data_IF_242070909616
#
_entry.id   IF_242070909616
#
_cell.length_a   1.000
_cell.length_b   1.000
_cell.length_c   1.000
_cell.angle_alpha   90.00
_cell.angle_beta   90.00
_cell.angle_gamma   90.00
#
_symmetry.space_group_name_H-M   'P 1'
#
loop_
_entity.id
_entity.type
_entity.pdbx_description
1 polymer ?
#
# COMPACT_ATOMS: atom_id res chain seq x y z
N UNK A 1 4.90 -11.82 -13.95
CA UNK A 1 4.22 -13.16 -13.19
C UNK A 1 3.05 -12.86 -14.15
N UNK A 2 3.50 -14.16 -15.04
CA UNK A 2 2.05 -14.37 -15.88
C UNK A 2 0.66 -14.81 -15.08
N UNK A 3 -0.11 -13.38 -15.54
CA UNK A 3 -1.33 -13.73 -14.80
C UNK A 3 -2.51 -15.19 -15.23
N UNK A 4 -2.53 -16.19 -14.15
CA UNK A 4 -3.15 -17.61 -14.63
C UNK A 4 -4.45 -17.06 -15.77
N UNK A 5 -4.33 -17.77 -16.87
CA UNK A 5 -5.16 -17.94 -17.38
C UNK A 5 -6.57 -17.98 -16.96
N UNK A 6 -7.08 -18.47 -15.82
CA UNK A 6 -8.11 -18.31 -15.00
C UNK A 6 -8.58 -17.19 -14.38
N UNK A 7 -7.81 -16.50 -13.98
CA UNK A 7 -7.77 -14.71 -13.69
C UNK A 7 -8.45 -13.98 -14.37
N UNK A 8 -8.05 -14.08 -15.76
CA UNK A 8 -8.24 -13.16 -17.34
C UNK A 8 -10.01 -13.83 -17.57
N UNK A 9 -10.53 -15.43 -17.33
CA UNK A 9 -11.85 -15.29 -17.52
C UNK A 9 -12.59 -14.62 -16.04
N UNK A 10 -11.80 -15.47 -15.22
CA UNK A 10 -13.44 -14.63 -14.06
C UNK A 10 -13.34 -13.14 -13.36
N UNK A 11 -12.02 -12.52 -13.77
CA UNK A 11 -12.24 -11.22 -13.36
C UNK A 11 -11.04 -11.57 -11.85
N UNK A 12 -10.46 -10.43 -11.62
CA UNK A 12 -9.45 -10.58 -10.27
C UNK A 12 -10.07 -9.59 -9.46
N UNK A 13 -9.62 -9.16 -8.63
CA UNK A 13 -9.68 -8.42 -7.44
C UNK A 13 -8.48 -7.19 -7.50
N UNK A 14 -9.21 -5.69 -6.95
CA UNK A 14 -9.88 -5.44 -6.72
C UNK A 14 -11.40 -5.03 -7.69
N UNK A 15 -11.28 -5.25 -8.86
CA UNK A 15 -12.42 -4.86 -10.25
C UNK A 15 -13.70 -5.99 -9.88
N UNK A 16 -13.47 -6.95 -9.38
CA UNK A 16 -14.45 -8.01 -9.34
C UNK A 16 -14.77 -8.43 -7.92
N UNK A 17 -16.16 -8.04 -7.35
CA UNK A 17 -16.44 -9.11 -6.14
C UNK A 17 -16.07 -10.64 -6.06
N UNK A 18 -16.28 -11.14 -5.18
CA UNK A 18 -15.95 -12.48 -5.09
C UNK A 18 -17.21 -13.06 -5.77
N UNK A 19 -18.72 -12.85 -5.87
CA UNK A 19 -20.05 -13.05 -5.63
C UNK A 19 -20.15 -12.72 -7.69
N UNK A 20 -19.26 -11.89 -8.45
CA UNK A 20 -19.13 -11.84 -9.48
C UNK A 20 -18.06 -12.37 -10.35
N UNK A 21 -17.39 -12.97 -9.50
CA UNK A 21 -16.34 -14.10 -9.92
C UNK A 21 -17.05 -15.85 -10.37
N UNK A 22 -17.80 -15.73 -9.24
CA UNK A 22 -18.34 -17.02 -9.17
C UNK A 22 -19.55 -17.09 -9.54
N UNK A 23 -20.24 -16.38 -10.00
CA UNK A 23 -21.16 -15.91 -10.89
C UNK A 23 -20.37 -16.08 -12.74
N UNK A 24 -19.49 -15.63 -12.75
CA UNK A 24 -18.63 -15.94 -13.96
C UNK A 24 -18.32 -17.34 -14.15
N UNK A 25 -17.97 -18.00 -13.04
CA UNK A 25 -17.43 -19.37 -13.23
C UNK A 25 -18.48 -20.33 -13.27
N UNK A 26 -19.51 -19.98 -12.99
CA UNK A 26 -20.96 -20.63 -12.73
C UNK A 26 -21.13 -20.52 -14.69
N UNK A 27 -21.41 -19.53 -15.04
CA UNK A 27 -21.86 -18.85 -16.42
C UNK A 27 -20.73 -19.71 -17.11
N UNK A 28 -19.52 -19.75 -17.18
CA UNK A 28 -18.69 -20.41 -17.99
C UNK A 28 -19.28 -22.09 -17.84
N UNK A 29 -18.92 -22.85 -16.42
CA UNK A 29 -19.28 -24.16 -16.19
C UNK A 29 -20.35 -24.45 -17.33
N UNK A 30 -22.02 -23.54 -16.45
CA UNK A 30 -23.30 -24.03 -17.17
C UNK A 30 -23.00 -23.61 -19.06
N UNK A 31 -22.46 -23.04 -19.45
CA UNK A 31 -22.30 -22.96 -20.49
C UNK A 31 -21.81 -24.67 -21.54
N UNK A 32 -20.92 -24.81 -20.92
CA UNK A 32 -20.10 -26.20 -21.48
C UNK A 32 -21.28 -27.38 -21.44
N UNK A 33 -21.54 -27.20 -19.64
CA UNK A 33 -22.32 -28.59 -19.58
C UNK A 33 -23.75 -28.25 -20.22
N UNK A 34 -24.33 -27.19 -20.79
CA UNK A 34 -25.30 -26.85 -21.70
C UNK A 34 -25.09 -27.87 -22.70
N UNK A 35 -24.25 -27.48 -23.74
CA UNK A 35 -23.35 -27.27 -24.77
C UNK A 35 -23.44 -28.99 -25.00
N UNK A 36 -23.08 -29.64 -24.12
CA UNK A 36 -22.59 -31.30 -24.07
C UNK A 36 -24.02 -31.95 -24.16
N UNK A 37 -25.28 -31.02 -22.87
CA UNK A 37 -26.62 -31.96 -22.94
C UNK A 37 -27.32 -31.92 -23.93
N UNK A 38 -27.36 -30.54 -24.94
CA UNK A 38 -28.07 -30.72 -26.08
C UNK A 38 -27.42 -31.32 -27.17
N UNK A 39 -26.43 -31.93 -27.49
CA UNK A 39 -25.75 -32.50 -28.10
C UNK A 39 -26.64 -33.90 -27.74
N UNK A 40 -26.19 -34.45 -26.28
CA UNK A 40 -26.99 -35.41 -25.95
C UNK A 40 -28.44 -35.82 -26.04
N UNK A 41 -29.20 -34.58 -25.75
CA UNK A 41 -30.50 -34.46 -26.13
C UNK A 41 -31.07 -34.59 -27.42
N UNK A 42 -30.30 -34.44 -28.63
CA UNK A 42 -30.50 -34.25 -29.79
C UNK A 42 -30.33 -36.06 -30.22
N UNK A 43 -29.18 -36.64 -29.54
CA UNK A 43 -29.43 -38.08 -29.67
C UNK A 43 -30.09 -38.99 -29.11
N UNK A 44 -30.73 -38.61 -28.04
CA UNK A 44 -31.96 -39.22 -27.54
C UNK A 44 -33.66 -38.41 -28.43
N UNK A 45 -33.21 -37.97 -29.20
CA UNK A 45 -34.65 -37.55 -29.62
C UNK A 45 -35.51 -36.70 -29.09
N UNK A 46 -35.03 -35.95 -27.57
CA UNK A 46 -36.06 -35.27 -26.88
C UNK A 46 -36.00 -33.41 -27.59
N UNK A 47 -36.84 -33.40 -28.58
CA UNK A 47 -35.94 -32.01 -29.08
C UNK A 47 -37.02 -31.18 -28.54
N UNK A 48 -38.19 -31.43 -27.02
CA UNK A 48 -38.76 -30.05 -26.40
C UNK A 48 -37.87 -29.76 -25.42
N UNK A 49 -36.48 -30.44 -25.08
CA UNK A 49 -35.69 -30.06 -23.89
C UNK A 49 -34.58 -29.48 -24.63
N UNK A 50 -34.18 -29.56 -25.88
CA UNK A 50 -32.71 -28.94 -26.85
C UNK A 50 -33.37 -27.60 -26.59
N UNK A 51 -34.51 -27.56 -27.35
CA UNK A 51 -34.98 -26.21 -27.18
C UNK A 51 -34.78 -24.93 -25.83
N UNK A 52 -34.89 -25.98 -24.94
CA UNK A 52 -34.83 -24.97 -23.80
C UNK A 52 -33.58 -25.21 -23.04
N UNK A 53 -32.81 -25.92 -23.64
CA UNK A 53 -31.01 -26.07 -23.01
C UNK A 53 -30.24 -25.10 -23.93
N UNK A 54 -31.29 -24.38 -25.39
CA UNK A 54 -30.29 -23.53 -26.35
C UNK A 54 -30.58 -22.29 -25.74
N UNK A 55 -31.62 -22.04 -25.32
CA UNK A 55 -32.31 -20.74 -24.55
C UNK A 55 -31.20 -20.31 -23.51
N UNK A 56 -31.30 -21.58 -22.30
CA UNK A 56 -30.30 -21.41 -21.22
C UNK A 56 -29.21 -21.20 -21.52
N UNK A 57 -28.42 -21.91 -22.39
CA UNK A 57 -27.07 -21.65 -23.08
C UNK A 57 -26.75 -20.07 -23.51
N UNK A 58 -27.48 -20.00 -24.33
CA UNK A 58 -27.44 -18.48 -24.72
C UNK A 58 -27.31 -17.73 -24.01
N UNK A 59 -28.55 -17.32 -22.67
CA UNK A 59 -28.61 -16.42 -21.86
C UNK A 59 -27.60 -16.53 -20.15
N UNK A 60 -26.67 -17.70 -20.74
CA UNK A 60 -25.70 -18.24 -19.90
C UNK A 60 -24.26 -17.04 -20.38
N UNK A 61 -24.13 -16.89 -21.67
CA UNK A 61 -23.44 -16.61 -22.39
C UNK A 61 -23.62 -15.18 -22.43
N UNK A 62 -24.38 -14.27 -22.90
CA UNK A 62 -25.13 -13.52 -22.91
C UNK A 62 -24.95 -12.58 -21.31
N UNK A 63 -24.88 -13.34 -20.15
CA UNK A 63 -24.92 -12.74 -18.57
C UNK A 63 -23.45 -12.90 -18.39
N UNK A 64 -22.35 -13.84 -18.59
CA UNK A 64 -21.20 -13.92 -18.54
C UNK A 64 -20.37 -12.80 -19.47
N UNK A 65 -21.05 -12.24 -20.83
CA UNK A 65 -20.75 -10.96 -21.54
C UNK A 65 -20.79 -9.68 -20.40
N UNK A 66 -21.80 -9.83 -20.13
CA UNK A 66 -21.91 -8.56 -19.81
C UNK A 66 -21.95 -8.36 -17.80
N UNK A 67 -21.65 -9.71 -17.68
CA UNK A 67 -20.47 -9.37 -16.29
C UNK A 67 -19.39 -9.20 -16.42
N UNK A 68 -18.34 -10.10 -17.23
CA UNK A 68 -17.26 -9.69 -17.36
C UNK A 68 -16.62 -8.67 -18.05
N UNK A 69 -17.31 -8.30 -19.35
CA UNK A 69 -16.98 -6.81 -19.75
C UNK A 69 -17.62 -5.10 -19.55
N UNK A 70 -18.53 -5.98 -19.31
CA UNK A 70 -19.29 -4.48 -18.96
C UNK A 70 -19.86 -4.30 -17.55
N UNK A 71 -19.51 -4.91 -16.56
CA UNK A 71 -19.25 -4.98 -15.10
C UNK A 71 -20.61 -4.93 -14.27
N UNK A 72 -21.20 -5.58 -15.37
CA UNK A 72 -23.13 -5.15 -14.83
C UNK A 72 -23.61 -6.42 -14.23
N UNK A 73 -22.48 -7.06 -13.35
CA UNK A 73 -22.96 -8.52 -12.70
C UNK A 73 -24.33 -8.43 -11.56
N UNK A 74 -24.56 -7.40 -11.09
CA UNK A 74 -25.65 -7.63 -10.26
C UNK A 74 -27.14 -7.58 -11.17
N UNK A 75 -27.24 -7.00 -12.08
CA UNK A 75 -28.02 -7.09 -13.06
C UNK A 75 -28.41 -8.63 -13.97
N UNK A 76 -26.97 -9.43 -14.02
CA UNK A 76 -27.32 -10.22 -14.69
C UNK A 76 -27.35 -11.24 -13.87
N UNK A 77 -27.32 -11.46 -12.44
CA UNK A 77 -27.22 -11.87 -12.22
C UNK A 77 -29.17 -12.69 -11.61
N UNK A 78 -29.45 -11.20 -11.25
CA UNK A 78 -31.07 -11.49 -11.09
C UNK A 78 -31.69 -11.94 -12.45
N UNK A 79 -31.11 -11.08 -13.68
CA UNK A 79 -31.52 -11.81 -15.10
C UNK A 79 -31.81 -13.53 -15.27
N UNK A 80 -29.95 -13.92 -14.91
CA UNK A 80 -30.07 -15.26 -14.90
C UNK A 80 -30.62 -16.16 -13.75
N UNK A 81 -31.23 -15.69 -12.24
CA UNK A 81 -31.88 -16.35 -11.78
C UNK A 81 -33.46 -15.80 -11.87
N UNK A 82 -34.09 -15.27 -12.53
CA UNK A 82 -35.48 -15.48 -13.49
C UNK A 82 -35.45 -16.21 -14.07
N UNK A 83 -34.67 -16.47 -15.14
CA UNK A 83 -34.57 -17.21 -16.34
C UNK A 83 -34.37 -19.02 -15.97
N UNK A 84 -33.74 -18.59 -15.28
CA UNK A 84 -33.38 -20.30 -14.79
C UNK A 84 -34.53 -21.28 -13.45
N UNK A 85 -35.36 -19.87 -12.90
CA UNK A 85 -36.49 -20.20 -12.35
C UNK A 85 -37.76 -20.99 -13.22
N UNK A 86 -37.98 -19.98 -14.42
CA UNK A 86 -39.05 -20.12 -15.92
C UNK A 86 -38.46 -21.38 -16.08
N UNK A 87 -36.90 -21.82 -16.62
CA UNK A 87 -36.78 -22.92 -17.34
C UNK A 87 -36.53 -24.27 -16.63
N UNK A 88 -36.43 -24.12 -15.25
CA UNK A 88 -37.05 -25.21 -14.15
C UNK A 88 -38.27 -25.33 -13.84
N UNK A 89 -39.09 -24.50 -14.40
CA UNK A 89 -40.46 -25.33 -13.85
C UNK A 89 -40.88 -25.95 -15.71
N UNK A 90 -40.31 -25.39 -16.90
CA UNK A 90 -40.71 -25.90 -17.78
C UNK A 90 -40.46 -27.47 -18.00
N UNK A 91 -38.89 -27.35 -17.23
CA UNK A 91 -37.92 -29.15 -17.46
C UNK A 91 -39.10 -29.67 -16.13
N UNK A 92 -39.11 -29.07 -15.34
CA UNK A 92 -40.64 -30.40 -14.03
C UNK A 92 -41.28 -30.56 -15.17
N UNK A 93 -41.92 -30.00 -15.92
CA UNK A 93 -43.14 -30.45 -16.72
C UNK A 93 -42.72 -31.47 -18.00
N UNK A 94 -41.96 -31.18 -18.58
CA UNK A 94 -41.28 -32.08 -19.75
C UNK A 94 -40.13 -33.51 -19.24
N UNK A 95 -39.60 -32.93 -17.72
CA UNK A 95 -38.80 -34.46 -17.91
C UNK A 95 -39.27 -35.02 -16.60
N UNK A 96 -40.36 -35.71 -16.58
CA UNK A 96 -41.48 -36.75 -15.50
C UNK A 96 -41.44 -36.14 -14.35
N UNK A 97 -41.15 -35.00 -13.97
CA UNK A 97 -41.90 -34.32 -12.59
C UNK A 97 -41.19 -35.14 -11.70
N UNK A 98 -41.73 -35.61 -10.56
CA UNK A 98 -41.13 -36.04 -9.34
C UNK A 98 -40.42 -37.47 -9.91
N UNK A 99 -40.46 -38.49 -10.94
CA UNK A 99 -39.77 -39.23 -11.70
C UNK A 99 -38.47 -39.02 -12.03
N UNK A 100 -38.35 -37.85 -12.35
CA UNK A 100 -37.44 -37.19 -13.28
C UNK A 100 -36.14 -36.89 -12.14
N UNK A 101 -35.42 -36.21 -12.90
CA UNK A 101 -33.77 -35.48 -11.87
C UNK A 101 -34.39 -33.67 -11.76
N UNK A 102 -35.78 -33.51 -11.68
CA UNK A 102 -35.70 -32.06 -11.50
C UNK A 102 -35.62 -31.63 -10.46
N UNK A 103 -35.93 -32.56 -9.40
CA UNK A 103 -36.21 -31.40 -8.49
C UNK A 103 -34.58 -31.90 -7.70
N UNK A 104 -33.52 -32.53 -8.02
CA UNK A 104 -32.30 -32.27 -7.86
C UNK A 104 -31.17 -31.13 -8.46
N UNK A 105 -31.93 -30.66 -9.50
CA UNK A 105 -31.75 -29.57 -10.60
C UNK A 105 -32.22 -28.10 -9.41
N UNK A 106 -33.66 -28.34 -8.94
CA UNK A 106 -33.91 -27.08 -8.38
C UNK A 106 -33.00 -26.99 -6.63
N UNK A 107 -32.79 -28.05 -6.34
CA UNK A 107 -31.49 -28.17 -5.02
C UNK A 107 -29.90 -27.17 -5.14
N UNK A 108 -29.76 -28.06 -6.89
CA UNK A 108 -28.09 -26.95 -7.40
C UNK A 108 -29.03 -25.46 -7.71
N UNK A 109 -29.82 -25.56 -8.31
CA UNK A 109 -30.11 -23.98 -8.84
C UNK A 109 -29.97 -22.93 -7.03
N UNK A 110 -30.99 -23.61 -6.23
CA UNK A 110 -30.94 -22.85 -4.92
C UNK A 110 -29.36 -22.94 -4.29
N UNK A 111 -28.57 -23.62 -4.28
CA UNK A 111 -27.23 -23.44 -3.96
C UNK A 111 -26.25 -22.75 -4.47
N UNK A 112 -26.69 -22.87 -5.72
CA UNK A 112 -25.89 -21.99 -6.80
C UNK A 112 -26.51 -20.60 -7.05
N UNK A 113 -27.88 -20.20 -5.92
CA UNK A 113 -28.38 -18.62 -5.93
C UNK A 113 -28.04 -18.19 -4.97
N UNK A 114 -27.89 -18.57 -3.86
CA UNK A 114 -27.20 -18.65 -2.31
C UNK A 114 -25.93 -18.30 -2.42
N UNK A 115 -25.08 -18.78 -3.24
CA UNK A 115 -23.62 -18.59 -3.76
C UNK A 115 -23.16 -17.64 -4.20
N UNK A 116 -24.03 -16.54 -4.88
CA UNK A 116 -23.97 -15.22 -5.60
C UNK A 116 -24.37 -13.85 -5.20
N UNK A 117 -25.85 -14.57 -4.36
CA UNK A 117 -26.52 -13.08 -4.47
C UNK A 117 -26.31 -12.35 -3.66
N UNK A 118 -26.53 -11.40 -3.25
CA UNK A 118 -26.08 -10.86 -1.63
C UNK A 118 -26.75 -10.90 -1.02
N UNK A 119 -26.32 -10.91 0.15
CA UNK A 119 -26.79 -11.24 1.62
C UNK A 119 -28.35 -10.84 1.67
N UNK A 120 -28.42 -9.93 1.35
CA UNK A 120 -30.03 -8.73 1.17
C UNK A 120 -30.56 -9.67 0.79
N UNK A 121 -31.24 -10.56 -0.30
CA UNK A 121 -31.69 -10.96 -1.18
C UNK A 121 -31.86 -12.62 -0.90
N UNK A 122 -31.41 -12.91 -0.10
CA UNK A 122 -31.32 -14.69 0.41
C UNK A 122 -32.79 -14.53 0.78
N UNK A 123 -33.34 -14.20 1.69
CA UNK A 123 -34.38 -14.89 2.00
C UNK A 123 -35.54 -14.51 0.35
N UNK A 124 -35.87 -13.42 -0.22
CA UNK A 124 -36.33 -13.82 -1.56
C UNK A 124 -36.51 -14.60 -2.56
N UNK A 125 -35.22 -15.05 -2.11
CA UNK A 125 -34.54 -16.32 -3.47
C UNK A 125 -35.07 -17.62 -2.98
N UNK A 126 -34.80 -17.66 -1.07
CA UNK A 126 -34.69 -19.37 -0.63
C UNK A 126 -36.50 -19.48 -1.32
N UNK A 127 -37.60 -18.22 -0.60
CA UNK A 127 -38.71 -18.34 -0.81
C UNK A 127 -39.13 -18.53 -2.08
N UNK A 128 -39.13 -17.86 -2.84
CA UNK A 128 -39.41 -18.46 -4.27
C UNK A 128 -39.07 -19.12 -4.68
N UNK A 129 -38.02 -20.06 -4.58
CA UNK A 129 -37.68 -21.46 -5.22
C UNK A 129 -38.50 -22.61 -4.28
N UNK A 130 -38.70 -22.44 -2.67
CA UNK A 130 -39.16 -23.44 -2.43
C UNK A 130 -40.97 -23.37 -2.54
N UNK A 131 -41.42 -21.87 -3.04
CA UNK A 131 -42.73 -21.58 -3.00
C UNK A 131 -42.57 -22.71 -4.44
N UNK A 132 -42.25 -22.08 -5.76
CA UNK A 132 -42.14 -22.75 -6.59
C UNK A 132 -42.25 -24.47 -6.70
N UNK A 133 -41.34 -24.93 -5.92
CA UNK A 133 -40.92 -26.71 -5.61
C UNK A 133 -42.50 -26.94 -5.08
N UNK A 134 -42.94 -26.21 -4.20
CA UNK A 134 -44.13 -27.10 -2.91
C UNK A 134 -45.22 -26.52 -4.20
N UNK A 135 -45.25 -25.86 -5.04
CA UNK A 135 -46.49 -25.56 -6.17
C UNK A 135 -46.43 -26.63 -6.92
N UNK A 136 -45.37 -26.94 -7.46
CA UNK A 136 -45.16 -27.82 -8.64
C UNK A 136 -45.64 -29.22 -8.03
N UNK A 137 -45.10 -29.59 -7.45
CA UNK A 137 -45.59 -30.87 -6.46
C UNK A 137 -47.25 -31.01 -5.94
N UNK A 138 -47.85 -29.97 -5.34
CA UNK A 138 -49.07 -29.88 -4.83
C UNK A 138 -49.88 -29.51 -6.82
N UNK A 139 -49.35 -29.70 -7.66
CA UNK A 139 -50.08 -29.57 -8.84
C UNK A 139 -50.19 -30.91 -9.32
N UNK A 140 -48.87 -31.27 -9.26
CA UNK A 140 -48.58 -33.16 -9.93
C UNK A 140 -49.38 -33.53 -9.10
N UNK A 141 -49.75 -33.83 -7.61
CA UNK A 141 -50.43 -34.64 -6.97
C UNK A 141 -51.90 -34.44 -6.99
N UNK A 142 -52.45 -33.45 -7.20
CA UNK A 142 -53.73 -32.83 -7.42
C UNK A 142 -54.26 -33.34 -8.61
N UNK A 143 -53.48 -32.58 -9.91
CA UNK A 143 -53.87 -33.24 -11.12
C UNK A 143 -53.44 -34.44 -11.80
N UNK A 144 -53.61 -35.24 -11.12
CA UNK A 144 -52.87 -36.96 -11.88
C UNK A 144 -53.18 -36.40 -13.33
N UNK A 145 -51.87 -36.97 -14.01
CA UNK A 145 -51.63 -36.95 -15.52
C UNK A 145 -51.41 -36.05 -16.53
N UNK A 146 -51.31 -34.51 -15.32
CA UNK A 146 -50.71 -33.36 -16.17
C UNK A 146 -49.23 -33.35 -16.44
N UNK A 147 -48.13 -34.04 -15.75
CA UNK A 147 -47.11 -34.34 -16.38
C UNK A 147 -46.87 -36.37 -16.36
N UNK A 148 -46.67 -36.04 -18.01
CA UNK A 148 -46.47 -37.78 -18.65
C UNK A 148 -45.19 -37.90 -18.40
N UNK A 149 -44.94 -39.40 -17.85
CA UNK A 149 -43.64 -39.94 -18.22
C UNK A 149 -42.98 -39.61 -19.13
N UNK A 150 -42.06 -39.20 -19.56
CA UNK A 150 -41.13 -38.91 -20.88
C UNK A 150 -40.01 -40.22 -21.17
N UNK A 151 -39.95 -40.87 -19.92
CA UNK A 151 -39.23 -42.32 -19.91
C UNK A 151 -39.37 -43.12 -21.19
N UNK A 152 -39.08 -43.55 -21.98
CA UNK A 152 -39.16 -45.20 -23.11
C UNK A 152 -38.88 -46.09 -21.84
N UNK A 153 -37.89 -45.81 -21.26
CA UNK A 153 -37.97 -47.26 -20.40
C UNK A 153 -37.24 -47.17 -18.90
N UNK A 154 -37.00 -48.12 -17.89
CA UNK A 154 -36.20 -47.65 -16.78
C UNK A 154 -34.97 -47.17 -17.01
N UNK A 155 -34.33 -47.84 -17.77
CA UNK A 155 -32.74 -47.66 -17.74
C UNK A 155 -32.60 -46.08 -17.97
N UNK A 156 -33.36 -46.24 -19.24
CA UNK A 156 -33.09 -44.18 -19.99
C UNK A 156 -33.31 -43.12 -18.56
N UNK A 157 -34.39 -43.73 -17.80
CA UNK A 157 -34.29 -42.85 -16.71
C UNK A 157 -33.36 -42.83 -15.67
N UNK A 158 -32.62 -43.88 -15.17
CA UNK A 158 -31.26 -44.36 -14.26
C UNK A 158 -30.10 -43.58 -14.94
N UNK A 159 -30.14 -43.26 -16.04
CA UNK A 159 -28.92 -42.94 -16.76
C UNK A 159 -28.92 -41.56 -16.47
N UNK A 160 -30.35 -41.16 -17.09
CA UNK A 160 -30.69 -39.41 -16.93
C UNK A 160 -30.50 -39.07 -15.32
N UNK A 161 -30.80 -39.63 -14.24
CA UNK A 161 -30.55 -39.10 -12.97
C UNK A 161 -29.43 -39.02 -12.38
N UNK A 162 -28.51 -40.55 -12.96
CA UNK A 162 -27.12 -40.61 -12.40
C UNK A 162 -26.46 -39.21 -12.96
N UNK A 163 -26.52 -39.07 -14.52
CA UNK A 163 -25.82 -37.62 -14.96
C UNK A 163 -26.02 -36.67 -14.35
N UNK A 164 -27.10 -36.44 -14.18
CA UNK A 164 -27.27 -35.25 -13.49
C UNK A 164 -26.98 -34.79 -11.88
N UNK A 165 -26.86 -36.31 -11.22
CA UNK A 165 -26.14 -36.50 -10.25
C UNK A 165 -24.90 -36.01 -10.03
N UNK A 166 -24.50 -36.63 -11.28
CA UNK A 166 -22.62 -36.31 -11.49
C UNK A 166 -22.31 -34.78 -11.71
N UNK A 167 -23.06 -34.01 -12.68
CA UNK A 167 -23.29 -32.40 -12.61
C UNK A 167 -23.48 -31.66 -11.32
N UNK A 168 -24.28 -32.47 -10.69
CA UNK A 168 -24.56 -31.87 -9.57
C UNK A 168 -23.42 -31.53 -8.82
N UNK A 169 -22.90 -32.93 -8.71
CA UNK A 169 -21.63 -32.92 -7.50
C UNK A 169 -20.71 -31.84 -7.94
N UNK A 170 -20.21 -31.98 -9.61
CA UNK A 170 -19.30 -31.10 -10.13
C UNK A 170 -19.33 -29.47 -9.79
N UNK A 171 -21.13 -29.23 -10.13
CA UNK A 171 -20.91 -27.96 -9.45
C UNK A 171 -20.75 -27.28 -8.08
N UNK A 172 -20.99 -28.57 -7.05
CA UNK A 172 -20.80 -27.88 -5.77
C UNK A 172 -19.33 -27.95 -5.42
N UNK A 173 -18.42 -29.03 -6.17
CA UNK A 173 -17.36 -28.99 -5.74
C UNK A 173 -16.36 -27.25 -6.76
N UNK A 174 -17.28 -27.20 -7.98
CA UNK A 174 -16.10 -26.46 -8.05
C UNK A 174 -16.86 -25.21 -7.35
N UNK A 175 -17.85 -24.28 -6.88
CA UNK A 175 -18.31 -23.61 -6.07
C UNK A 175 -17.67 -23.31 -5.20
N UNK A 176 -17.65 -24.80 -4.38
CA UNK A 176 -16.82 -24.88 -2.60
C UNK A 176 -15.15 -24.60 -2.94
N UNK A 177 -14.70 -25.00 -4.18
CA UNK A 177 -13.41 -24.99 -4.21
C UNK A 177 -13.20 -23.59 -4.23
N UNK A 178 -13.79 -22.76 -5.18
CA UNK A 178 -13.75 -21.03 -6.11
C UNK A 178 -13.66 -20.37 -4.34
N UNK A 179 -15.20 -20.27 -3.76
CA UNK A 179 -15.50 -19.72 -1.91
C UNK A 179 -14.11 -20.21 -1.31
N UNK A 180 -13.61 -21.47 -1.03
CA UNK A 180 -12.64 -21.79 -0.06
C UNK A 180 -11.26 -21.02 -0.48
N UNK A 181 -10.78 -21.56 -2.18
CA UNK A 181 -9.85 -20.34 -2.28
C UNK A 181 -9.62 -19.15 -2.21
N UNK A 182 -10.81 -18.37 -2.81
CA UNK A 182 -11.03 -16.59 -2.25
C UNK A 182 -10.74 -16.80 -0.71
N UNK A 183 -11.63 -17.23 -0.39
CA UNK A 183 -11.88 -16.98 1.24
C UNK A 183 -10.00 -17.35 2.25
N UNK A 184 -9.08 -17.95 1.82
CA UNK A 184 -7.75 -18.04 2.08
C UNK A 184 -7.16 -16.79 1.69
N UNK A 185 -7.31 -16.39 0.54
CA UNK A 185 -6.48 -15.34 -0.01
C UNK A 185 -7.12 -13.89 0.64
N UNK A 186 -8.14 -13.93 0.93
CA UNK A 186 -8.94 -12.68 1.52
C UNK A 186 -8.15 -12.36 3.05
N UNK A 187 -8.20 -13.92 3.61
CA UNK A 187 -7.76 -14.08 4.87
C UNK A 187 -6.70 -13.74 5.20
N UNK A 188 -5.54 -14.16 3.97
CA UNK A 188 -4.45 -13.79 4.07
C UNK A 188 -3.94 -12.44 4.25
N UNK A 189 -4.78 -11.66 3.19
CA UNK A 189 -3.89 -10.10 3.23
C UNK A 189 -4.55 -9.46 4.67
N UNK A 190 -5.54 -9.38 5.31
CA UNK A 190 -6.00 -9.49 6.27
C UNK A 190 -5.02 -9.26 7.53
N UNK A 191 -4.51 -10.72 7.39
CA UNK A 191 -3.51 -11.24 8.53
C UNK A 191 -2.68 -10.16 8.05
N UNK A 192 -1.85 -10.31 6.42
CA UNK A 192 -0.86 -9.26 6.82
C UNK A 192 -1.11 -7.88 6.62
N UNK A 193 -2.18 -7.17 6.57
CA UNK A 193 -2.92 -6.01 7.31
C UNK A 193 -2.36 -5.48 8.73
N UNK A 194 -3.20 -6.40 9.42
CA UNK A 194 -3.07 -6.66 10.75
C UNK A 194 -1.75 -6.57 11.16
N UNK A 195 -0.73 -7.16 10.55
CA UNK A 195 0.98 -7.64 11.44
C UNK A 195 1.51 -6.13 11.09
N UNK A 196 1.22 -5.62 9.74
CA UNK A 196 1.96 -3.99 9.37
C UNK A 196 1.41 -3.00 10.16
N UNK A 197 0.07 -3.42 10.40
CA UNK A 197 -0.58 -1.93 11.26
C UNK A 197 0.12 -2.18 12.82
N UNK A 198 -0.12 -4.07 13.32
CA UNK A 198 1.03 -3.72 14.56
C UNK A 198 2.10 -3.35 14.89
N UNK A 199 3.03 -3.47 13.66
CA UNK A 199 4.48 -3.42 13.71
C UNK A 199 4.50 -2.00 13.29
N UNK A 200 3.48 -0.80 12.85
CA UNK A 200 3.89 0.61 12.58
C UNK A 200 3.20 0.98 14.02
N UNK A 201 2.27 0.48 14.81
CA UNK A 201 1.42 0.95 16.06
C UNK A 201 2.77 0.73 17.40
N UNK A 202 3.64 -0.49 17.39
CA UNK A 202 4.50 -0.83 17.91
C UNK A 202 5.73 0.11 18.09
N UNK A 203 6.18 1.00 17.08
CA UNK A 203 6.96 1.68 16.30
C UNK A 203 6.61 2.61 17.08
N UNK A 204 5.33 3.47 16.47
CA UNK A 204 4.51 4.80 17.16
C UNK A 204 4.81 4.39 18.71
N UNK A 205 4.23 3.76 19.86
CA UNK A 205 4.36 3.83 20.95
C UNK A 205 5.79 4.20 21.19
N UNK A 206 6.66 2.91 20.52
CA UNK A 206 8.42 3.28 21.41
C UNK A 206 8.72 4.62 21.22
N UNK A 207 8.40 5.59 20.32
CA UNK A 207 8.78 6.54 19.19
C UNK A 207 8.07 8.00 21.16
N UNK A 208 6.80 7.83 21.20
CA UNK A 208 6.47 8.16 22.36
C UNK A 208 6.69 8.05 23.42
N UNK A 209 7.22 7.07 23.45
CA UNK A 209 7.88 6.78 24.92
C UNK A 209 9.63 7.29 25.35
N UNK A 210 10.12 7.10 24.28
CA UNK A 210 11.70 7.98 23.64
C UNK A 210 11.55 9.58 24.22
N UNK A 211 10.20 9.92 23.28
CA UNK A 211 10.12 11.79 23.26
C UNK A 211 9.71 12.28 24.66
N UNK A 212 8.52 11.25 25.31
CA UNK A 212 7.95 11.80 26.95
C UNK A 212 9.12 11.88 27.36
N UNK A 213 10.48 10.51 27.64
CA UNK A 213 11.35 10.33 28.40
C UNK A 213 12.39 11.90 28.12
N UNK A 214 12.96 11.92 26.91
CA UNK A 214 13.57 12.68 26.63
C UNK A 214 12.95 14.70 26.54
N UNK A 215 11.84 14.67 26.55
CA UNK A 215 11.18 16.02 27.13
C UNK A 215 11.13 16.70 28.09
N UNK A 216 11.31 15.11 29.31
CA UNK A 216 10.88 15.64 30.83
C UNK A 216 12.64 15.91 31.22
N UNK A 217 13.56 15.71 30.11
CA UNK A 217 14.95 16.18 30.76
C UNK A 217 15.33 17.82 30.95
N UNK A 218 14.99 18.15 29.39
CA UNK A 218 14.70 19.97 29.62
C UNK A 218 14.09 20.50 29.92
N UNK A 219 12.62 19.81 30.26
CA UNK A 219 11.85 20.85 30.77
C UNK A 219 12.14 21.36 32.45
N UNK A 220 12.56 19.74 32.98
CA UNK A 220 12.98 19.79 34.32
C UNK A 220 14.62 20.43 34.67
N UNK A 221 15.25 20.80 33.35
CA UNK A 221 16.17 21.90 33.30
C UNK A 221 15.46 23.49 33.65
N UNK A 222 14.91 23.62 32.37
CA UNK A 222 14.18 24.84 32.82
C UNK A 222 13.30 25.10 34.19
N UNK A 223 12.99 24.40 34.27
CA UNK A 223 12.21 24.65 35.67
C UNK A 223 12.86 25.13 36.73
N UNK A 224 14.13 24.09 37.40
CA UNK A 224 14.96 24.30 38.10
C UNK A 224 16.16 25.64 37.80
N UNK A 225 16.04 26.00 36.48
CA UNK A 225 16.60 27.24 36.09
C UNK A 225 15.85 28.46 37.08
N UNK A 226 14.33 28.66 36.72
CA UNK A 226 13.74 29.60 36.83
C UNK A 226 13.25 29.25 38.10
N UNK A 227 13.80 28.32 38.96
CA UNK A 227 13.73 28.37 40.62
C UNK A 227 14.85 29.22 41.40
N UNK A 228 16.01 28.90 40.61
CA UNK A 228 16.96 29.58 41.19
C UNK A 228 17.20 31.09 40.60
N UNK A 229 16.76 31.39 39.65
CA UNK A 229 16.74 32.84 39.11
C UNK A 229 15.49 33.55 40.16
N UNK A 230 14.73 32.53 40.95
CA UNK A 230 13.39 33.07 41.76
C UNK A 230 13.58 33.18 42.95
N UNK A 231 14.38 32.21 43.30
CA UNK A 231 14.84 32.15 44.83
C UNK A 231 16.34 32.71 45.28
N UNK A 232 17.20 32.54 44.64
CA UNK A 232 18.52 32.90 44.81
C UNK A 232 19.28 34.74 44.32
N UNK A 233 20.21 35.07 45.55
CA UNK A 233 20.52 36.18 45.03
C UNK A 233 21.78 36.39 44.34
N UNK A 234 21.66 36.11 42.81
CA UNK A 234 22.55 35.84 41.88
C UNK A 234 23.56 37.47 41.70
N UNK A 235 24.92 37.06 41.17
CA UNK A 235 25.53 38.57 41.01
C UNK A 235 24.81 38.40 39.03
N UNK A 236 25.86 39.53 38.55
CA UNK A 236 25.28 39.54 37.52
C UNK A 236 25.22 38.52 36.77
N UNK A 237 26.55 38.29 36.39
CA UNK A 237 27.48 36.98 35.50
C UNK A 237 27.00 35.67 35.78
N UNK A 238 26.42 35.10 36.80
CA UNK A 238 25.77 34.06 37.35
C UNK A 238 24.07 33.91 36.90
N UNK A 239 23.71 35.44 36.63
CA UNK A 239 22.15 35.88 36.26
C UNK A 239 22.54 35.19 34.60
N UNK A 240 22.84 36.28 34.08
CA UNK A 240 23.49 35.98 32.37
C UNK A 240 23.74 34.55 32.38
N UNK A 241 24.75 33.87 32.97
CA UNK A 241 24.77 32.56 32.78
C UNK A 241 23.85 31.92 32.68
N UNK A 242 22.35 31.54 33.55
CA UNK A 242 21.59 30.67 33.81
C UNK A 242 20.74 31.25 32.82
N UNK A 243 20.40 32.65 32.50
CA UNK A 243 19.70 32.81 31.00
C UNK A 243 19.84 32.42 29.96
N UNK A 244 21.58 32.39 29.74
CA UNK A 244 21.43 31.62 28.12
C UNK A 244 21.44 30.21 28.73
N UNK A 245 21.41 29.32 29.65
CA UNK A 245 21.48 27.74 29.66
C UNK A 245 19.60 27.72 29.53
N UNK A 246 19.12 29.01 29.84
CA UNK A 246 17.68 28.68 30.02
C UNK A 246 17.39 29.07 28.47
N UNK A 247 18.02 30.03 27.63
CA UNK A 247 17.59 30.34 26.29
C UNK A 247 17.55 29.40 25.80
N UNK A 248 19.30 28.39 26.18
CA UNK A 248 19.68 27.07 25.01
C UNK A 248 18.60 25.78 25.57
N UNK A 249 18.26 25.65 26.57
CA UNK A 249 17.37 24.69 26.70
C UNK A 249 15.93 24.59 25.78
N UNK A 250 15.29 25.99 25.96
CA UNK A 250 14.11 26.70 25.44
C UNK A 250 14.39 26.17 23.40
N UNK A 251 15.65 26.86 23.43
CA UNK A 251 16.09 26.51 21.62
C UNK A 251 15.68 24.93 21.31
N UNK A 252 16.61 23.61 22.21
CA UNK A 252 16.51 22.49 21.69
C UNK A 252 15.20 22.23 22.18
N UNK A 253 14.41 22.53 22.98
CA UNK A 253 13.01 21.62 23.16
C UNK A 253 11.78 22.42 22.19
N UNK A 254 12.29 23.18 21.67
CA UNK A 254 11.65 23.81 20.52
C UNK A 254 11.75 22.96 19.20
N UNK A 255 12.94 22.54 19.10
CA UNK A 255 13.95 22.20 17.52
C UNK A 255 13.35 20.42 18.11
N UNK A 256 13.42 20.06 19.06
CA UNK A 256 12.64 18.56 18.86
C UNK A 256 11.19 18.31 18.94
N UNK A 257 10.51 19.71 19.42
CA UNK A 257 9.11 19.34 19.05
C UNK A 257 8.53 19.55 17.58
N UNK A 258 9.39 20.45 16.94
CA UNK A 258 9.11 20.51 15.78
C UNK A 258 9.35 19.68 14.83
N UNK A 259 10.22 18.47 15.26
CA UNK A 259 11.29 17.48 14.60
C UNK A 259 10.30 16.24 14.81
N UNK A 260 9.67 16.56 15.88
CA UNK A 260 8.41 15.27 16.17
C UNK A 260 7.07 15.71 15.53
N UNK A 261 6.78 16.87 15.50
CA UNK A 261 5.44 17.17 14.20
C UNK A 261 5.82 16.88 13.23
N UNK A 262 6.92 16.92 12.70
CA UNK A 262 7.12 17.05 11.16
C UNK A 262 7.04 15.32 10.78
N UNK A 263 7.83 14.68 11.71
CA UNK A 263 7.57 13.11 11.72
C UNK A 263 6.28 12.94 11.90
N UNK A 264 5.73 13.01 13.13
CA UNK A 264 4.28 12.38 13.13
C UNK A 264 3.55 12.91 11.72
N UNK A 265 3.09 14.14 11.08
CA UNK A 265 2.87 14.41 10.02
C UNK A 265 3.49 13.54 8.95
N UNK A 266 4.43 13.13 8.80
CA UNK A 266 5.14 12.13 7.52
C UNK A 266 4.53 10.75 7.73
N UNK A 267 4.20 10.19 9.01
CA UNK A 267 3.16 8.82 9.51
C UNK A 267 2.23 8.44 9.13
N UNK A 268 1.29 10.29 9.36
CA UNK A 268 0.09 9.97 9.92
C UNK A 268 -0.88 10.11 8.36
N UNK A 269 -0.18 10.70 7.27
CA UNK A 269 -0.76 11.14 6.01
C UNK A 269 -0.45 10.60 4.48
N UNK A 270 0.85 9.44 4.81
CA UNK A 270 1.97 9.09 3.66
C UNK A 270 2.35 10.39 3.11
N UNK A 271 3.07 11.13 3.77
CA UNK A 271 4.26 12.39 3.30
C UNK A 271 4.55 11.93 1.78
N UNK A 272 3.84 12.43 1.21
CA UNK A 272 4.07 12.89 -0.19
C UNK A 272 5.37 14.11 -0.30
N UNK A 273 6.56 13.85 -0.63
CA UNK A 273 7.42 15.15 -0.77
C UNK A 273 7.11 16.19 -2.02
N UNK A 274 7.27 17.20 -2.12
CA UNK A 274 6.50 18.43 -2.87
C UNK A 274 7.65 18.46 -3.88
N UNK A 275 8.01 17.53 -4.64
CA UNK A 275 9.15 17.39 -5.69
C UNK A 275 9.12 18.57 -6.28
N UNK A 276 10.10 19.50 -6.63
CA UNK A 276 10.31 20.50 -7.23
C UNK A 276 11.43 20.63 -7.87
N UNK A 277 11.72 21.47 -9.12
CA UNK A 277 13.19 22.07 -9.52
C UNK A 277 13.70 23.10 -8.79
N UNK A 278 15.01 22.99 -8.02
CA UNK A 278 15.52 23.50 -6.96
C UNK A 278 16.96 23.91 -7.50
N UNK A 279 17.34 24.83 -7.35
CA UNK A 279 19.22 25.87 -7.68
C UNK A 279 19.26 25.18 -5.67
N UNK A 280 20.66 24.23 -5.66
CA UNK A 280 21.05 23.75 -4.26
C UNK A 280 21.02 25.25 -3.45
N UNK A 281 22.26 25.32 -4.47
CA UNK A 281 23.07 26.77 -3.27
C UNK A 281 21.80 28.07 -3.08
N UNK A 282 21.17 28.26 -3.66
CA UNK A 282 20.17 29.39 -3.82
C UNK A 282 19.52 28.87 -2.21
N UNK A 283 18.96 27.62 -2.31
CA UNK A 283 17.94 27.21 -1.40
C UNK A 283 18.59 26.94 -0.12
N UNK A 284 19.87 26.48 -0.05
CA UNK A 284 20.69 26.34 1.26
C UNK A 284 21.31 27.52 1.69
N UNK A 285 21.49 28.83 1.04
CA UNK A 285 22.35 30.09 1.57
C UNK A 285 22.31 30.58 2.72
N UNK A 286 20.42 30.63 2.82
CA UNK A 286 20.21 31.07 4.49
C UNK A 286 20.42 29.72 5.70
N UNK A 287 20.40 29.21 5.14
CA UNK A 287 20.75 27.66 6.46
C UNK A 287 22.42 28.25 6.88
N UNK A 288 23.51 27.96 5.42
CA UNK A 288 24.75 28.11 5.21
C UNK A 288 25.16 29.38 6.26
N UNK A 289 24.69 30.38 5.77
CA UNK A 289 24.91 31.92 6.37
C UNK A 289 24.41 31.78 8.11
N UNK A 290 23.32 31.22 9.10
CA UNK A 290 23.20 31.34 9.98
C UNK A 290 24.09 30.39 10.95
N UNK A 291 24.33 29.04 9.99
CA UNK A 291 25.37 27.98 10.75
C UNK A 291 26.89 28.67 10.87
N UNK A 292 27.11 29.11 9.17
CA UNK A 292 28.62 29.97 9.54
C UNK A 292 28.88 30.90 10.67
N UNK A 293 27.82 31.88 11.13
CA UNK A 293 27.90 32.59 12.29
C UNK A 293 28.35 31.92 14.07
N UNK A 294 27.12 30.58 14.14
CA UNK A 294 27.40 29.65 15.04
C UNK A 294 28.73 29.09 14.96
N UNK A 295 29.25 28.68 13.93
CA UNK A 295 30.87 27.56 13.47
C UNK A 295 31.66 29.17 14.32
N UNK A 296 31.15 30.25 13.76
CA UNK A 296 32.56 31.14 14.57
C UNK A 296 32.49 31.13 15.60
N UNK A 297 31.32 31.47 16.39
CA UNK A 297 31.08 31.35 17.96
C UNK A 297 31.66 30.55 18.70
N UNK A 298 31.64 29.07 17.93
CA UNK A 298 32.62 28.10 18.40
C UNK A 298 34.05 27.83 17.98
N UNK A 299 34.38 28.94 17.42
CA UNK A 299 35.77 28.86 17.00
C UNK A 299 36.10 27.49 15.71
N UNK A 300 35.02 27.35 14.94
CA UNK A 300 35.09 25.86 13.77
C UNK A 300 35.01 26.95 12.80
N UNK A 301 36.09 26.31 11.81
CA UNK A 301 35.70 26.80 10.23
C UNK A 301 34.32 26.40 9.80
N UNK A 302 33.54 26.52 9.09
CA UNK A 302 32.91 26.11 8.24
C UNK A 302 32.34 27.20 6.65
N UNK A 303 33.28 25.94 5.98
CA UNK A 303 33.32 26.35 4.52
C UNK A 303 32.20 25.92 3.26
N UNK A 304 31.75 26.86 2.56
CA UNK A 304 30.59 26.53 1.68
C UNK A 304 31.47 26.62 0.36
N UNK A 305 31.37 25.28 -0.07
CA UNK A 305 31.92 25.24 -1.74
C UNK A 305 30.71 24.85 -2.88
N UNK A 306 29.69 24.51 -2.60
CA UNK A 306 28.68 24.57 -3.28
C UNK A 306 28.45 25.95 -4.57
N UNK A 307 28.47 25.04 -5.37
CA UNK A 307 28.17 25.70 -7.13
C UNK A 307 26.87 25.79 -7.34
N UNK A 308 27.27 27.48 -8.05
CA UNK A 308 25.60 28.06 -8.58
C UNK A 308 24.92 27.21 -9.66
N UNK A 309 25.44 26.49 -10.41
CA UNK A 309 25.04 25.60 -11.46
C UNK A 309 24.70 24.70 -11.34
N UNK A 310 24.32 24.07 -9.59
CA UNK A 310 23.96 22.95 -9.43
C UNK A 310 21.80 23.20 -8.92
N UNK A 311 21.02 22.40 -10.09
CA UNK A 311 19.79 21.80 -10.12
C UNK A 311 19.36 20.45 -9.66
N UNK A 312 18.53 20.46 -8.39
CA UNK A 312 17.87 19.29 -8.18
C UNK A 312 16.61 19.04 -8.09
N UNK A 313 16.00 17.88 -8.09
CA UNK A 313 14.70 17.96 -7.80
C UNK A 313 14.59 17.38 -6.74
N UNK A 314 14.08 17.87 -5.99
CA UNK A 314 13.84 17.84 -4.20
C UNK A 314 12.85 18.69 -3.55
N UNK A 315 12.18 18.64 -2.32
CA UNK A 315 11.08 19.17 -1.56
C UNK A 315 12.21 20.23 -0.46
N UNK A 316 11.90 21.64 -1.22
CA UNK A 316 12.51 22.51 -0.25
C UNK A 316 12.81 22.26 1.27
N UNK A 317 11.70 22.00 1.49
CA UNK A 317 11.51 22.49 3.13
C UNK A 317 12.44 21.15 3.76
N UNK A 318 11.90 20.17 2.98
CA UNK A 318 12.53 18.52 3.94
C UNK A 318 14.34 18.64 3.53
N UNK A 319 14.63 19.33 2.41
CA UNK A 319 16.23 19.61 1.94
C UNK A 319 16.75 20.21 3.33
N UNK A 320 16.14 21.64 3.62
CA UNK A 320 16.77 22.52 4.61
C UNK A 320 16.55 21.88 5.68
N UNK A 321 15.71 21.12 6.24
CA UNK A 321 15.74 19.94 7.43
C UNK A 321 16.80 19.25 7.40
N UNK A 322 16.77 18.36 6.15
CA UNK A 322 18.23 17.39 5.98
C UNK A 322 19.38 17.91 6.52
N UNK A 323 19.90 19.07 5.66
CA UNK A 323 21.29 19.65 5.90
C UNK A 323 21.41 20.37 7.28
N UNK A 324 20.47 20.80 7.47
CA UNK A 324 20.49 21.86 8.94
C UNK A 324 20.85 20.45 9.95
N UNK A 325 19.82 19.38 9.82
CA UNK A 325 19.93 18.65 11.25
C UNK A 325 21.61 17.99 10.71
N UNK A 326 22.34 17.34 9.35
CA UNK A 326 23.64 17.12 9.23
C UNK A 326 24.65 18.30 9.82
N UNK A 327 24.20 19.60 9.36
CA UNK A 327 25.41 20.47 9.69
C UNK A 327 25.46 20.90 11.45
N UNK A 328 24.54 20.76 12.03
CA UNK A 328 23.75 20.60 13.77
C UNK A 328 25.05 19.46 14.36
N UNK A 329 24.82 18.53 14.02
CA UNK A 329 25.91 17.63 14.14
C UNK A 329 27.33 17.55 13.87
N UNK A 330 27.94 18.29 12.71
CA UNK A 330 28.85 18.36 12.47
C UNK A 330 29.52 19.43 13.62
N UNK A 331 28.56 20.59 13.66
CA UNK A 331 28.71 21.54 14.43
C UNK A 331 29.22 21.23 16.31
N UNK A 332 28.29 20.01 17.02
CA UNK A 332 28.35 19.44 18.22
C UNK A 332 29.09 18.50 18.07
N UNK A 333 29.67 17.85 17.09
CA UNK A 333 30.96 16.66 17.30
C UNK A 333 32.08 17.29 17.07
N UNK A 334 32.62 18.69 16.37
CA UNK A 334 33.88 18.83 16.28
C UNK A 334 34.12 19.77 17.41
N UNK A 335 35.27 19.81 17.61
CA UNK A 335 36.10 20.54 18.51
C UNK A 335 36.39 21.99 17.72
N UNK A 336 36.91 23.11 19.00
CA UNK A 336 37.41 24.67 18.42
C UNK A 336 38.48 24.00 17.68
N UNK A 337 38.72 25.04 16.83
CA UNK A 337 40.07 25.24 15.90
C UNK A 337 39.61 23.89 14.38
N UNK A 338 38.71 23.09 14.51
CA UNK A 338 38.13 22.33 13.71
C UNK A 338 37.21 22.92 12.07
N UNK A 339 37.18 21.53 11.19
CA UNK A 339 36.68 22.33 9.89
C UNK A 339 35.81 21.24 9.41
N UNK A 340 34.65 21.90 9.02
CA UNK A 340 33.29 21.63 8.67
C UNK A 340 33.04 22.12 6.98
N UNK A 341 33.45 21.31 5.91
CA UNK A 341 32.89 21.31 5.19
C UNK A 341 31.46 20.95 4.00
N UNK A 342 31.24 22.42 3.45
CA UNK A 342 29.30 21.84 2.34
C UNK A 342 29.96 21.41 1.09
N UNK A 343 29.96 20.66 -0.02
CA UNK A 343 30.16 20.49 -0.92
C UNK A 343 29.00 19.90 -1.54
N UNK A 344 29.02 19.70 -3.02
CA UNK A 344 28.43 18.99 -3.68
C UNK A 344 28.96 18.69 -5.55
N UNK A 345 28.99 17.33 -6.13
CA UNK A 345 29.19 17.14 -7.30
C UNK A 345 28.07 16.50 -7.90
N UNK A 346 27.69 16.54 -9.23
CA UNK A 346 27.11 15.69 -10.09
C UNK A 346 27.99 14.61 -10.12
N UNK A 347 27.14 13.59 -10.59
CA UNK A 347 27.64 12.23 -10.04
C UNK A 347 26.35 11.48 -11.23
N UNK A 348 27.13 10.87 -12.60
CA UNK A 348 25.76 10.26 -12.86
C UNK A 348 24.85 11.57 -13.24
N UNK A 349 23.43 10.97 -12.74
CA UNK A 349 21.73 11.31 -12.75
C UNK A 349 21.65 11.88 -11.81
N UNK A 350 22.34 12.06 -10.49
CA UNK A 350 22.20 12.51 -9.54
C UNK A 350 23.05 13.41 -8.98
N UNK A 351 22.76 14.35 -8.06
CA UNK A 351 23.80 15.10 -7.08
C UNK A 351 23.90 14.15 -5.69
N UNK A 352 25.36 14.54 -5.29
CA UNK A 352 26.01 14.28 -4.00
C UNK A 352 25.94 15.42 -3.86
N UNK A 353 25.14 15.33 -2.38
CA UNK A 353 25.25 16.51 -1.32
C UNK A 353 26.30 15.54 -0.37
N UNK A 354 27.65 16.23 0.08
CA UNK A 354 28.46 16.25 0.86
C UNK A 354 28.94 17.25 2.10
N UNK A 355 28.57 16.63 3.28
CA UNK A 355 28.77 17.61 4.66
C UNK A 355 30.27 16.49 5.42
N UNK A 356 31.22 17.50 5.88
CA UNK A 356 32.56 16.63 6.13
C UNK A 356 32.78 17.45 7.50
N UNK A 357 33.16 16.84 8.12
CA UNK A 357 33.76 17.46 9.51
C UNK A 357 34.89 16.68 10.01
N UNK A 358 35.70 17.02 10.45
CA UNK A 358 37.10 16.73 11.11
C UNK A 358 37.17 16.45 12.26
N UNK A 359 35.66 16.48 13.07
CA UNK A 359 35.70 15.67 14.59
C UNK A 359 36.27 14.71 15.20
N UNK A 360 35.24 14.11 16.22
CA UNK A 360 35.60 12.94 17.01
C UNK A 360 34.95 11.60 16.31
N UNK A 361 34.36 11.58 14.86
CA UNK A 361 33.64 10.83 14.44
C UNK A 361 33.21 9.76 14.71
N UNK A 362 32.51 8.41 14.71
CA UNK A 362 31.92 8.10 15.09
C UNK A 362 32.13 6.54 15.38
N UNK A 363 32.04 5.64 16.32
CA UNK A 363 32.38 4.81 16.79
C UNK A 363 31.88 3.86 16.26
N UNK A 364 32.85 2.32 16.15
CA UNK A 364 33.10 1.10 15.25
C UNK A 364 30.95 0.90 15.57
N UNK A 365 30.93 0.45 16.86
CA UNK A 365 29.59 0.07 17.72
C UNK A 365 28.39 0.70 17.54
N UNK A 366 28.55 1.92 17.26
CA UNK A 366 27.47 3.12 16.88
C UNK A 366 27.06 2.81 15.33
N UNK A 367 28.27 3.12 14.57
CA UNK A 367 28.19 2.76 13.01
C UNK A 367 26.86 2.07 12.02
N UNK A 368 26.47 0.72 13.12
CA UNK A 368 25.15 0.34 12.36
C UNK A 368 24.00 0.71 12.50
N UNK A 369 23.89 1.46 13.81
CA UNK A 369 22.55 2.14 14.35
C UNK A 369 22.34 3.15 14.25
N UNK A 370 23.41 4.38 13.49
CA UNK A 370 22.95 5.75 13.94
C UNK A 370 21.58 6.42 13.08
N UNK A 371 21.01 5.58 11.72
CA UNK A 371 19.78 5.47 11.50
C UNK A 371 18.21 4.78 12.05
N UNK A 372 18.87 4.37 13.42
CA UNK A 372 17.92 3.72 14.20
C UNK A 372 17.50 4.42 15.23
N UNK A 373 16.09 3.89 15.22
CA UNK A 373 15.76 4.27 17.43
C UNK A 373 16.12 3.60 18.26
N UNK A 374 16.83 2.75 17.95
CA UNK A 374 18.31 2.04 19.14
C UNK A 374 19.05 2.92 19.60
N UNK A 375 19.84 3.85 18.98
CA UNK A 375 20.91 4.74 19.35
C UNK A 375 21.05 5.73 20.25
N UNK A 376 21.13 5.23 21.54
CA UNK A 376 21.36 6.53 22.52
C UNK A 376 22.21 7.97 22.20
N UNK A 377 21.38 8.42 22.23
CA UNK A 377 22.62 10.29 22.06
C UNK A 377 23.82 9.87 23.23
N UNK A 378 24.51 10.59 21.82
CA UNK A 378 25.58 11.26 22.57
C UNK A 378 26.01 12.18 22.53
N UNK A 379 26.96 13.05 24.08
CA UNK A 379 27.29 13.94 24.64
C UNK A 379 28.29 14.94 23.41
N UNK A 380 28.21 15.91 23.03
CA UNK A 380 29.01 16.74 22.11
C UNK A 380 29.99 17.40 22.88
N UNK A 381 31.10 17.61 22.10
CA UNK A 381 31.85 18.12 22.77
C UNK A 381 32.10 19.53 23.71
N UNK A 382 31.10 20.13 24.09
CA UNK A 382 30.48 20.98 24.85
C UNK A 382 29.64 20.67 25.77
N UNK A 383 29.34 18.69 25.96
CA UNK A 383 28.29 18.43 26.49
C UNK A 383 27.02 17.98 26.31
N UNK A 384 26.61 19.43 25.08
CA UNK A 384 25.11 19.20 24.55
C UNK A 384 25.06 17.44 24.24
N UNK A 385 23.65 17.50 24.59
CA UNK A 385 22.94 16.33 24.18
C UNK A 385 21.86 15.97 23.54
N UNK A 386 22.16 15.22 22.28
CA UNK A 386 21.12 15.20 20.88
C UNK A 386 19.66 13.91 21.77
N UNK A 387 18.95 14.65 20.58
CA UNK A 387 17.78 14.00 20.38
C UNK A 387 17.69 12.41 20.18
N UNK A 388 18.38 12.05 18.95
CA UNK A 388 18.83 11.15 18.62
C UNK A 388 17.78 10.70 17.04
N UNK A 389 17.06 11.62 17.21
CA UNK A 389 15.82 11.73 16.00
C UNK A 389 16.48 12.10 14.74
N UNK A 390 17.77 13.36 14.72
CA UNK A 390 17.60 13.87 13.66
C UNK A 390 18.23 13.21 12.99
N UNK A 391 19.32 12.02 12.52
CA UNK A 391 19.73 11.24 11.63
C UNK A 391 18.71 10.13 11.08
N UNK A 392 17.44 10.05 11.78
CA UNK A 392 16.44 9.25 11.81
C UNK A 392 15.38 10.05 10.54
N UNK A 393 15.04 11.26 10.65
CA UNK A 393 14.98 12.02 10.08
C UNK A 393 15.34 11.95 8.70
N UNK A 394 16.48 12.44 8.93
CA UNK A 394 17.07 12.48 7.52
C UNK A 394 17.40 11.35 6.58
N UNK A 395 17.28 10.44 7.15
CA UNK A 395 17.16 9.17 6.27
C UNK A 395 15.97 8.98 5.67
N UNK A 396 14.52 9.12 6.55
CA UNK A 396 13.29 8.92 6.14
C UNK A 396 12.78 10.10 5.35
N UNK A 397 13.14 11.74 5.35
CA UNK A 397 13.25 12.58 4.61
C UNK A 397 13.86 12.14 2.85
N UNK A 398 14.92 11.85 2.90
CA UNK A 398 15.76 11.77 2.14
C UNK A 398 15.12 10.18 1.25
N UNK A 399 15.14 9.88 1.62
CA UNK A 399 14.31 7.92 0.76
C UNK A 399 12.71 8.42 0.35
N UNK A 400 12.11 9.61 1.14
CA UNK A 400 10.54 9.81 0.69
C UNK A 400 11.02 10.82 -0.50
N UNK A 401 11.69 11.55 -0.89
CA UNK A 401 12.19 12.34 -2.07
C UNK A 401 13.06 11.01 -2.90
N UNK A 402 13.37 9.83 -2.56
CA UNK A 402 13.73 9.12 -3.64
C UNK A 402 15.22 8.95 -3.78
N UNK A 403 16.20 10.06 -2.95
CA UNK A 403 17.20 10.15 -2.68
C UNK A 403 17.91 8.84 -1.58
N UNK A 404 18.63 8.89 -1.41
CA UNK A 404 20.15 8.16 -0.47
C UNK A 404 20.75 8.82 0.26
N UNK A 405 21.12 8.39 1.49
CA UNK A 405 21.60 8.71 2.72
C UNK A 405 22.93 8.04 3.31
N UNK A 406 24.08 8.13 2.96
CA UNK A 406 25.21 7.38 3.81
C UNK A 406 25.97 8.30 4.07
N UNK A 407 27.01 7.44 4.80
CA UNK A 407 28.11 7.99 5.50
C UNK A 407 29.65 7.28 5.66
N UNK A 408 30.84 8.08 5.69
CA UNK A 408 31.78 7.52 6.06
C UNK A 408 32.68 8.47 6.86
N UNK A 409 33.34 7.26 8.51
CA UNK A 409 33.36 7.62 9.99
C UNK A 409 34.59 7.15 10.35
N UNK A 410 35.56 7.17 10.41
CA UNK A 410 36.73 7.10 11.85
C UNK A 410 36.41 7.94 12.78
N UNK A 411 36.52 6.75 13.73
CA UNK A 411 37.11 7.70 15.33
C UNK A 411 38.35 8.28 15.76
N UNK A 412 38.18 9.38 15.85
CA UNK A 412 38.81 10.51 15.48
C UNK A 412 39.47 11.19 14.83
N UNK A 413 39.15 11.04 13.41
CA UNK A 413 39.25 11.77 12.22
C UNK A 413 37.99 11.98 11.64
N UNK A 414 36.84 12.18 12.22
CA UNK A 414 35.76 13.30 12.13
C UNK A 414 34.83 11.96 11.14
N UNK A 415 33.62 12.54 10.22
CA UNK A 415 32.77 12.28 9.67
C UNK A 415 32.56 12.76 8.52
N UNK A 416 31.68 11.89 7.53
CA UNK A 416 31.30 12.62 6.05
C UNK A 416 30.05 12.45 6.10
N UNK A 417 28.71 13.14 5.69
CA UNK A 417 28.04 12.28 5.45
C UNK A 417 28.02 12.88 3.78
N UNK A 418 26.82 11.91 3.27
CA UNK A 418 26.53 11.92 1.82
C UNK A 418 24.87 12.01 1.23
N UNK A 419 24.41 13.19 0.88
CA UNK A 419 23.29 12.71 0.55
C UNK A 419 22.83 12.86 -0.85
N UNK A 420 21.94 12.03 -1.68
CA UNK A 420 22.07 11.89 -2.59
C UNK A 420 20.56 12.44 -3.11
N UNK A 421 20.56 13.22 -4.33
CA UNK A 421 18.73 13.98 -5.13
C UNK A 421 19.42 13.36 -6.75
N UNK A 422 18.15 13.66 -7.12
CA UNK A 422 18.43 13.60 -8.72
C UNK A 422 18.49 14.82 -9.06
N UNK A 423 19.29 14.93 -10.45
CA UNK A 423 19.77 15.89 -10.63
C UNK A 423 18.83 16.27 -11.55
N UNK A 424 18.43 17.63 -11.99
CA UNK A 424 17.15 18.15 -13.00
C UNK A 424 17.96 18.16 -14.44
N UNK A 425 17.33 17.39 -15.49
CA UNK A 425 17.72 17.09 -16.59
C UNK A 425 18.18 18.13 -17.59
N UNK A 426 16.81 19.16 -17.87
CA UNK A 426 16.79 20.33 -18.23
C UNK A 426 18.15 20.93 -18.83
N UNK A 427 19.08 21.39 -17.93
CA UNK A 427 19.77 22.59 -18.00
C UNK A 427 21.85 22.08 -18.64
N UNK A 428 21.92 20.36 -18.14
CA UNK A 428 23.05 19.85 -18.78
C UNK A 428 23.51 19.56 -20.30
N UNK A 429 22.66 19.68 -20.92
CA UNK A 429 22.96 19.47 -22.56
C UNK A 429 23.13 21.10 -23.34
N UNK A 430 22.73 22.09 -22.68
CA UNK A 430 22.81 23.48 -23.19
C UNK A 430 24.54 23.67 -23.05
N UNK A 431 24.94 23.72 -21.62
CA UNK A 431 26.35 24.15 -21.17
C UNK A 431 27.77 22.98 -22.17
N UNK A 432 26.92 21.44 -22.34
CA UNK A 432 28.20 20.56 -23.48
C UNK A 432 28.00 21.12 -24.86
N UNK A 433 27.29 21.86 -25.27
CA UNK A 433 27.28 21.78 -27.09
C UNK A 433 28.52 23.16 -27.15
N UNK A 434 27.82 24.22 -26.21
CA UNK A 434 29.20 25.33 -26.68
C UNK A 434 30.53 25.34 -26.68
N UNK A 435 31.49 24.26 -25.41
CA UNK A 435 32.33 24.02 -25.60
C UNK A 435 32.76 23.16 -26.97
N UNK A 436 31.91 22.82 -27.65
CA UNK A 436 32.54 21.86 -28.93
C UNK A 436 32.52 23.09 -30.28
N UNK A 437 31.63 23.94 -29.86
CA UNK A 437 31.20 24.65 -31.10
C UNK A 437 32.43 25.41 -31.10
N UNK A 438 33.27 26.10 -29.88
CA UNK A 438 34.21 27.16 -29.26
C UNK A 438 35.84 26.36 -30.66
N UNK A 439 35.94 25.24 -30.14
CA UNK A 439 36.96 24.67 -30.58
C UNK A 439 36.99 23.69 -32.30
N UNK A 440 35.78 24.46 -32.40
CA UNK A 440 36.13 23.84 -34.03
C UNK A 440 35.92 25.98 -34.83
N UNK A 441 36.05 26.43 -34.17
CA UNK A 441 36.34 27.60 -34.93
C UNK A 441 37.70 28.29 -34.74
N UNK A 442 38.51 27.57 -34.27
CA UNK A 442 39.82 28.26 -34.48
C UNK A 442 41.13 27.31 -35.17
N UNK A 443 40.43 26.22 -36.12
CA UNK A 443 41.02 25.74 -36.56
C UNK A 443 40.54 25.50 -38.35
N UNK A 444 39.98 27.02 -38.51
CA UNK A 444 40.03 27.41 -40.12
C UNK A 444 40.55 28.86 -40.62
#
# INVERSE_FOLDING_TARGET
MKQSFWKKLLGYPPNFSLEARIFNAICLASAVVLFLNIFLDILLGIQQLVILMVAIFVISVICYYYSRFKKKWNTCIVIYMIACNILLIVNYKYNSGINGPSLLIFVLSYFLTISVVPKKQYWFWIALNLAIVITLLAIEYTYQGTIKNTYPDNESRFIDVGYTYLIIVFFIFLVTTTVRKNYHTERKLVEQKATELESANATMNKLFSILAHDLRSPLASIQNYLEVLSEFKLDEGERLSINNELLNSTQNTQEMLTNLLLWSKSQMQGATANLVKLNLKKTLQNTLQIHQAVAAEKGIQLTDQLKDSIFITADADMLQLIIRNLINNALKFTNPGGQIIVSADAIGTDCRIMIKDNGLGISYEHQNDIFSLKTESTFGTKNEKGVGLGLLLCKEFTELQNGKITFESTPGAGTTFYVSFKLCQDDYNQNGVNEGQLLKKRQV
#
